data_IF_130117423045
#
_entry.id   IF_130117423045
#
_cell.length_a   1.000
_cell.length_b   1.000
_cell.length_c   1.000
_cell.angle_alpha   90.00
_cell.angle_beta   90.00
_cell.angle_gamma   90.00
#
_symmetry.space_group_name_H-M   'P 1'
#
loop_
_entity.id
_entity.type
_entity.pdbx_description
1 polymer ?
#
# COMPACT_ATOMS: atom_id res chain seq x y z
N UNK A 1 2.70 2.81 -6.33
CA UNK A 1 1.39 2.38 -4.72
C UNK A 1 2.43 1.61 -3.98
N UNK A 2 2.70 2.31 -2.58
CA UNK A 2 3.47 1.70 -1.53
C UNK A 2 2.45 0.88 -0.52
N UNK A 3 3.13 -0.46 0.00
CA UNK A 3 2.20 -1.47 1.24
C UNK A 3 3.45 -0.79 2.45
N UNK A 4 2.75 -0.47 3.40
CA UNK A 4 4.09 0.49 4.64
C UNK A 4 2.69 -0.31 5.74
N UNK A 5 3.86 -0.68 6.79
CA UNK A 5 3.31 -1.41 8.11
C UNK A 5 3.38 -0.33 8.85
N UNK A 6 2.62 0.05 9.68
CA UNK A 6 3.04 1.17 11.50
C UNK A 6 4.13 0.06 11.83
N UNK A 7 4.62 1.44 12.37
CA UNK A 7 6.07 0.51 13.21
C UNK A 7 6.29 0.16 14.26
N UNK A 8 5.00 0.54 14.84
CA UNK A 8 4.43 0.49 16.57
C UNK A 8 3.36 -0.34 17.25
N UNK A 9 2.21 -0.87 15.72
CA UNK A 9 1.45 -1.77 16.05
C UNK A 9 1.27 -2.94 15.14
N UNK A 10 1.76 -2.72 13.43
CA UNK A 10 1.83 -3.85 12.79
C UNK A 10 1.06 -3.42 11.77
N UNK A 11 -0.04 -2.36 12.19
CA UNK A 11 -1.25 -1.60 10.88
C UNK A 11 -0.89 -1.53 9.42
N UNK A 12 -1.41 -2.78 8.52
CA UNK A 12 -0.79 -2.18 7.25
C UNK A 12 -1.63 -1.24 6.76
N UNK A 13 -1.31 -0.51 5.62
CA UNK A 13 -1.83 0.39 4.78
C UNK A 13 -1.50 0.41 3.37
N UNK A 14 -2.18 0.51 2.05
CA UNK A 14 -1.61 0.82 1.28
C UNK A 14 -1.87 2.21 0.62
N UNK A 15 -0.72 2.83 0.26
CA UNK A 15 -0.95 4.31 -0.12
C UNK A 15 -0.70 4.39 -1.54
N UNK A 16 -0.94 5.11 -2.22
CA UNK A 16 -0.76 6.06 -3.22
C UNK A 16 0.00 6.67 -2.80
N UNK A 17 1.57 5.72 -3.42
CA UNK A 17 2.96 6.37 -4.08
C UNK A 17 3.04 6.64 -4.99
N UNK A 18 3.31 8.08 -5.77
CA UNK A 18 3.74 7.90 -6.60
C UNK A 18 5.73 8.34 -6.54
N UNK A 19 6.64 7.79 -7.30
CA UNK A 19 7.58 8.52 -6.79
C UNK A 19 8.14 9.62 -7.56
N UNK A 20 8.93 10.72 -6.87
CA UNK A 20 9.08 11.67 -7.90
C UNK A 20 9.74 11.58 -8.39
N UNK A 21 10.71 12.81 -9.28
CA UNK A 21 11.60 12.90 -10.37
C UNK A 21 13.05 12.12 -9.83
N UNK A 22 13.29 12.17 -8.47
CA UNK A 22 14.36 11.58 -8.05
C UNK A 22 14.14 9.80 -7.94
N UNK A 23 13.23 9.26 -8.52
CA UNK A 23 12.74 8.06 -8.28
C UNK A 23 12.58 7.81 -6.80
N UNK A 24 12.20 8.61 -5.94
CA UNK A 24 11.82 8.41 -4.23
C UNK A 24 10.31 8.39 -4.13
N UNK A 25 9.70 7.77 -3.85
CA UNK A 25 8.03 8.09 -3.20
C UNK A 25 8.09 8.51 -1.55
N UNK A 26 7.85 9.36 -1.65
CA UNK A 26 7.68 10.49 -0.13
C UNK A 26 6.39 10.26 0.14
N UNK A 27 5.79 9.73 1.32
CA UNK A 27 4.46 9.47 2.09
C UNK A 27 4.16 10.36 3.33
N UNK A 28 3.44 10.64 4.21
CA UNK A 28 2.95 10.75 5.12
C UNK A 28 1.69 9.91 5.68
N UNK A 29 2.03 9.40 6.96
CA UNK A 29 0.52 9.07 6.96
C UNK A 29 0.58 9.26 8.54
N UNK A 30 -0.68 8.53 9.43
CA UNK A 30 -1.44 8.71 10.46
C UNK A 30 -1.98 6.85 10.49
N UNK A 31 -1.14 6.41 11.67
CA UNK A 31 -2.15 5.15 12.11
C UNK A 31 -3.38 4.88 12.39
N UNK A 32 -4.30 4.59 11.89
CA UNK A 32 -5.57 4.77 12.29
C UNK A 32 -5.76 3.67 13.83
N UNK A 33 -5.15 2.89 13.55
CA UNK A 33 -4.95 2.33 14.98
C UNK A 33 -4.58 2.45 16.31
N UNK A 34 -3.07 3.06 16.17
CA UNK A 34 -2.50 3.82 17.36
C UNK A 34 -2.16 5.26 17.29
N UNK A 35 -2.61 5.98 16.34
CA UNK A 35 -2.36 7.24 16.22
C UNK A 35 -1.32 7.94 15.98
N UNK A 36 0.02 6.78 15.71
CA UNK A 36 1.00 7.32 15.67
C UNK A 36 1.67 7.65 13.91
N UNK A 37 1.74 9.04 13.85
CA UNK A 37 2.12 9.49 12.92
C UNK A 37 3.55 9.33 12.24
N UNK A 38 3.50 8.46 10.87
CA UNK A 38 4.92 8.03 10.30
C UNK A 38 4.99 8.97 9.19
N UNK A 39 6.64 8.79 8.89
CA UNK A 39 7.07 9.37 7.04
C UNK A 39 7.72 8.09 6.61
N UNK A 40 7.19 7.97 5.28
CA UNK A 40 8.07 7.09 4.90
C UNK A 40 8.62 7.61 3.54
N UNK A 41 9.96 7.42 3.14
CA UNK A 41 10.46 7.63 2.39
C UNK A 41 11.19 6.15 2.02
N UNK A 42 10.93 6.19 0.53
CA UNK A 42 11.20 4.71 -0.32
C UNK A 42 11.97 4.89 -1.62
N UNK A 43 13.04 4.31 -2.21
CA UNK A 43 13.57 4.76 -3.38
C UNK A 43 12.65 3.32 -4.29
N UNK A 44 12.06 3.75 -5.08
CA UNK A 44 11.08 2.97 -6.15
C UNK A 44 12.38 2.80 -7.49
N UNK A 45 13.21 1.91 -7.49
CA UNK A 45 13.87 1.39 -8.74
C UNK A 45 12.61 0.88 -10.05
N UNK A 46 11.52 0.75 -9.66
CA UNK A 46 10.64 0.09 -10.84
C UNK A 46 8.83 -0.06 -9.97
N UNK A 47 8.25 -0.09 -11.14
CA UNK A 47 6.62 -0.51 -11.12
C UNK A 47 6.72 -1.84 -10.22
N UNK A 48 5.75 -1.75 -9.08
CA UNK A 48 5.94 -3.07 -7.97
C UNK A 48 4.63 -3.95 -8.42
N UNK A 49 4.13 -3.73 -9.30
CA UNK A 49 2.67 -4.84 -9.82
C UNK A 49 3.49 -6.23 -9.90
N UNK A 50 4.80 -6.04 -10.15
CA UNK A 50 5.04 -8.07 -10.85
C UNK A 50 5.38 -8.45 -9.18
N UNK A 51 5.32 -7.72 -8.10
CA UNK A 51 5.42 -8.10 -6.68
C UNK A 51 4.30 -8.12 -6.19
N UNK A 52 3.35 -7.43 -6.33
CA UNK A 52 1.57 -7.24 -6.23
C UNK A 52 1.06 -8.70 -6.84
N UNK A 53 1.29 -9.34 -7.67
CA UNK A 53 0.66 -10.38 -8.59
C UNK A 53 1.27 -11.62 -7.58
N UNK A 54 2.70 -11.35 -6.98
CA UNK A 54 3.13 -12.39 -6.45
C UNK A 54 2.58 -12.42 -5.06
N UNK A 55 2.29 -11.72 -4.30
CA UNK A 55 1.72 -11.13 -2.91
C UNK A 55 0.56 -11.56 -3.26
N UNK A 56 -0.45 -11.63 -4.24
CA UNK A 56 -1.99 -11.72 -4.28
C UNK A 56 -2.13 -13.16 -4.52
N UNK A 57 -1.17 -13.96 -4.77
CA UNK A 57 -0.84 -15.56 -4.78
C UNK A 57 -1.72 -15.81 -5.93
N UNK A 58 -1.71 -15.11 -7.26
CA UNK A 58 -2.63 -15.64 -8.20
C UNK A 58 -3.88 -14.73 -8.32
N UNK A 59 -4.18 -14.22 -7.47
CA UNK A 59 -5.93 -13.09 -7.42
C UNK A 59 -5.17 -12.32 -8.45
N UNK A 60 -6.49 -12.05 -9.49
CA UNK A 60 -6.09 -10.69 -10.31
C UNK A 60 -6.87 -9.23 -9.68
N UNK A 61 -6.64 -8.36 -9.93
CA UNK A 61 -7.52 -7.08 -9.97
C UNK A 61 -8.53 -6.91 -10.96
N UNK A 62 -10.06 -7.13 -10.95
CA UNK A 62 -10.79 -7.33 -11.95
C UNK A 62 -11.46 -6.02 -12.07
N UNK A 63 -12.14 -5.56 -12.70
CA UNK A 63 -12.84 -4.34 -13.06
C UNK A 63 -13.66 -3.98 -12.64
N UNK A 64 -13.96 -3.99 -11.03
CA UNK A 64 -15.05 -3.98 -10.26
C UNK A 64 -14.58 -2.18 -9.63
N UNK A 65 -16.18 -1.56 -9.66
CA UNK A 65 -16.59 -0.44 -9.65
C UNK A 65 -16.30 -0.38 -8.04
N UNK A 66 -15.54 -0.29 -7.12
CA UNK A 66 -15.68 -0.39 -5.83
C UNK A 66 -14.85 -0.91 -4.91
N UNK A 67 -14.61 -0.93 -3.85
CA UNK A 67 -13.72 -1.37 -2.54
C UNK A 67 -14.73 -2.80 -2.29
N UNK A 68 -14.61 -3.77 -2.18
CA UNK A 68 -15.07 -4.69 -1.92
C UNK A 68 -15.11 -4.65 -0.04
N UNK A 69 -16.29 -5.21 0.27
CA UNK A 69 -15.56 -5.00 1.67
C UNK A 69 -15.56 -6.79 2.29
N UNK A 70 -14.92 -6.94 2.99
CA UNK A 70 -14.57 -8.23 3.39
C UNK A 70 -15.77 -9.68 3.90
N UNK A 71 -17.62 -8.65 4.24
CA UNK A 71 -18.59 -9.31 4.28
C UNK A 71 -19.23 -9.40 3.00
N UNK A 72 -18.37 -9.12 1.79
CA UNK A 72 -19.14 -9.49 0.25
C UNK A 72 -19.12 -10.61 -0.38
N UNK A 73 -17.99 -11.44 0.53
CA UNK A 73 -17.93 -12.72 -0.17
C UNK A 73 -18.51 -13.94 0.67
N UNK A 74 -19.35 -13.73 -0.06
CA UNK A 74 -20.53 -15.48 0.43
C UNK A 74 -20.40 -16.70 -0.50
#
# INVERSE_FOLDING_TARGET
>A
MLIVACQLCGEMKILAGTPDRDGVARTTWICPRCGTGQIVQLPVKSDARGDLKKILQGLSLGVAEGYVRAGDVG
#
